data_IF_455985738147
#
_entry.id   IF_455985738147
#
_cell.length_a   1.000
_cell.length_b   1.000
_cell.length_c   1.000
_cell.angle_alpha   90.00
_cell.angle_beta   90.00
_cell.angle_gamma   90.00
#
_symmetry.space_group_name_H-M   'P 1'
#
loop_
_entity.id
_entity.type
_entity.pdbx_description
1 polymer ?
#
# COMPACT_ATOMS: atom_id res chain seq x y z
N UNK A 1 -3.06 27.55 -10.30
CA UNK A 1 -2.18 27.25 -8.84
C UNK A 1 -2.77 25.90 -8.54
N UNK A 2 -2.25 24.85 -8.64
CA UNK A 2 -2.30 24.01 -8.28
C UNK A 2 -1.67 23.15 -7.26
N UNK A 3 -2.74 23.24 -6.34
CA UNK A 3 -2.55 22.85 -4.77
C UNK A 3 -1.66 22.10 -4.44
N UNK A 4 -1.16 21.73 -3.02
CA UNK A 4 -0.30 21.09 -2.50
C UNK A 4 -1.31 18.92 -2.86
N UNK A 5 -0.21 18.43 -3.49
CA UNK A 5 -0.90 17.29 -3.84
C UNK A 5 0.01 16.28 -2.76
N UNK A 6 -0.61 15.55 -2.07
CA UNK A 6 -0.22 14.25 -1.04
C UNK A 6 -0.43 12.69 -2.22
N UNK A 7 0.24 11.89 -1.55
CA UNK A 7 0.09 10.54 -2.20
C UNK A 7 -0.19 9.28 -0.68
N UNK A 8 -1.24 8.17 -1.16
CA UNK A 8 -0.99 7.45 0.32
C UNK A 8 -0.66 6.06 -0.76
N UNK A 9 0.18 5.36 -0.20
CA UNK A 9 0.84 4.22 -0.52
C UNK A 9 0.44 2.94 -0.05
N UNK A 10 0.79 1.91 -0.56
CA UNK A 10 0.34 0.47 0.11
C UNK A 10 1.89 -0.26 -0.26
N UNK A 11 2.60 -0.98 0.47
CA UNK A 11 3.67 -2.08 0.34
C UNK A 11 3.51 -3.00 1.09
N UNK A 12 3.59 -4.04 0.59
CA UNK A 12 3.74 -5.53 0.83
C UNK A 12 5.88 -5.85 0.13
N UNK A 13 6.35 -6.25 1.87
CA UNK A 13 7.75 -6.63 1.54
C UNK A 13 7.65 -8.35 1.67
N UNK A 14 8.23 -8.60 0.14
CA UNK A 14 7.81 -10.29 0.51
C UNK A 14 8.85 -10.52 -0.49
N UNK A 15 10.07 -12.36 -0.44
CA UNK A 15 10.94 -12.53 -1.35
C UNK A 15 10.54 -13.29 -2.24
N UNK A 16 9.14 -13.87 -2.47
CA UNK A 16 8.48 -14.86 -2.72
C UNK A 16 6.82 -14.66 -2.85
N UNK A 17 6.21 -15.79 -3.99
CA UNK A 17 4.88 -15.50 -4.29
C UNK A 17 4.03 -15.09 -5.49
N UNK A 18 2.98 -15.27 -5.85
CA UNK A 18 2.72 -14.76 -6.99
C UNK A 18 2.43 -13.37 -7.28
N UNK A 19 2.84 -12.64 -8.06
CA UNK A 19 2.67 -11.43 -8.50
C UNK A 19 1.09 -10.96 -8.03
N UNK A 20 0.01 -11.89 -8.57
CA UNK A 20 -1.32 -11.12 -8.26
C UNK A 20 -1.89 -11.04 -7.19
N UNK A 21 -1.27 -11.76 -6.14
CA UNK A 21 -1.49 -12.17 -5.02
C UNK A 21 -1.17 -10.85 -4.04
N UNK A 22 0.58 -11.00 -4.61
CA UNK A 22 1.18 -9.49 -3.96
C UNK A 22 0.49 -8.40 -4.53
N UNK A 23 0.36 -7.74 -5.63
CA UNK A 23 -0.51 -7.23 -6.41
C UNK A 23 -1.87 -6.98 -5.14
N UNK A 24 -3.24 -7.65 -4.80
CA UNK A 24 -3.96 -7.70 -4.16
C UNK A 24 -3.83 -7.09 -2.86
N UNK A 25 -2.73 -7.77 -1.94
CA UNK A 25 -2.20 -7.43 -0.43
C UNK A 25 -1.80 -5.68 -0.60
N UNK A 26 -0.56 -5.45 -1.60
CA UNK A 26 -0.38 -3.81 -1.68
C UNK A 26 -1.44 -3.44 -1.89
N UNK A 27 -2.57 -3.69 -2.78
CA UNK A 27 -3.89 -2.74 -3.08
C UNK A 27 -4.99 -2.92 -1.83
N UNK A 28 -5.13 -3.71 -0.72
CA UNK A 28 -5.06 -3.52 0.38
C UNK A 28 -4.85 -2.54 1.56
N UNK A 29 -3.45 -2.84 1.73
CA UNK A 29 -2.43 -1.96 2.02
C UNK A 29 -2.81 -0.41 1.78
N UNK A 30 -3.07 0.09 0.31
CA UNK A 30 -3.33 1.44 0.24
C UNK A 30 -4.82 1.42 0.22
N UNK A 31 -5.36 0.41 0.24
CA UNK A 31 -6.75 1.19 0.83
C UNK A 31 -7.06 1.25 2.32
N UNK A 32 -6.47 0.50 3.13
CA UNK A 32 -5.75 1.20 4.46
C UNK A 32 -5.63 2.51 4.73
N UNK A 33 -4.18 2.71 4.12
CA UNK A 33 -3.97 4.34 3.82
C UNK A 33 -5.05 5.04 3.89
N UNK A 34 -5.72 4.88 2.63
CA UNK A 34 -7.07 5.87 2.08
C UNK A 34 -7.82 5.98 3.65
N UNK A 35 -8.37 5.06 4.42
CA UNK A 35 -9.34 5.15 4.99
C UNK A 35 -9.18 5.69 6.33
N UNK A 36 -7.26 5.45 6.81
CA UNK A 36 -7.06 6.00 7.93
C UNK A 36 -6.70 8.10 7.93
N UNK A 37 -7.08 8.25 6.51
CA UNK A 37 -6.92 9.70 6.20
C UNK A 37 -6.02 9.90 5.30
N UNK A 38 -5.28 9.21 4.32
CA UNK A 38 -4.69 9.70 3.05
C UNK A 38 -3.26 10.18 3.39
N UNK A 39 -2.80 9.98 2.57
CA UNK A 39 -0.95 11.03 2.75
C UNK A 39 0.01 10.42 3.59
N UNK A 40 -0.23 8.96 4.12
CA UNK A 40 1.02 7.75 4.67
C UNK A 40 1.14 6.56 3.80
N UNK A 41 2.06 5.82 4.08
CA UNK A 41 2.38 4.82 3.86
C UNK A 41 2.04 3.42 5.08
N UNK A 42 1.41 2.22 4.57
CA UNK A 42 1.05 1.34 5.09
C UNK A 42 1.96 0.27 4.34
N UNK A 43 2.60 -0.82 5.50
CA UNK A 43 3.48 -1.72 4.93
C UNK A 43 2.95 -3.10 5.62
N UNK A 44 3.11 -3.82 4.79
CA UNK A 44 2.43 -5.05 5.29
C UNK A 44 3.83 -6.32 5.14
N UNK A 45 3.78 -6.77 6.03
CA UNK A 45 5.17 -8.05 6.17
C UNK A 45 4.43 -9.10 5.59
N UNK A 46 5.16 -9.82 4.11
CA UNK A 46 4.81 -11.10 4.15
C UNK A 46 5.14 -12.02 5.12
N UNK A 47 4.29 -12.64 5.97
CA UNK A 47 4.68 -14.26 6.67
C UNK A 47 5.28 -14.83 5.72
N UNK A 48 6.52 -15.47 5.91
CA UNK A 48 7.33 -16.57 5.69
C UNK A 48 7.02 -17.58 5.70
#
# INVERSE_FOLDING_TARGET
MLGKVTFSLGCLWQNDGQVYSLLHIADEALYKAKQQGRNRLVIVEGVS
#
